data_IF_859460864837
#
_entry.id   IF_859460864837
#
_cell.length_a   1.000
_cell.length_b   1.000
_cell.length_c   1.000
_cell.angle_alpha   90.00
_cell.angle_beta   90.00
_cell.angle_gamma   90.00
#
_symmetry.space_group_name_H-M   'P 1'
#
loop_
_entity.id
_entity.type
_entity.pdbx_description
1 polymer ?
#
# COMPACT_ATOMS: atom_id res chain seq x y z
N UNK A 1 -4.64 -4.63 -12.01
CA UNK A 1 -5.34 -4.61 -10.59
C UNK A 1 -6.33 -3.13 -9.57
N UNK A 2 -6.51 -2.47 -10.29
CA UNK A 2 -7.09 -1.02 -9.88
C UNK A 2 -8.59 -1.22 -9.66
N UNK A 3 -9.20 -1.26 -8.68
CA UNK A 3 -10.62 -1.66 -8.34
C UNK A 3 -10.80 -3.20 -7.90
N UNK A 4 -9.48 -3.92 -7.54
CA UNK A 4 -9.47 -5.01 -6.75
C UNK A 4 -9.65 -4.46 -5.23
N UNK A 5 -10.63 -5.87 -4.54
CA UNK A 5 -9.94 -5.80 -3.17
C UNK A 5 -8.96 -6.49 -3.00
N UNK A 6 -8.60 -6.35 -1.96
CA UNK A 6 -7.32 -6.97 -1.62
C UNK A 6 -6.90 -6.94 -0.16
N UNK A 7 -6.11 -8.00 0.22
CA UNK A 7 -5.71 -7.96 2.29
C UNK A 7 -4.40 -7.70 1.77
N UNK A 8 -4.12 -6.56 2.81
CA UNK A 8 -2.38 -6.70 2.53
C UNK A 8 -1.87 -6.24 4.22
N UNK A 9 -0.45 -6.23 4.32
CA UNK A 9 -0.12 -6.24 5.93
C UNK A 9 0.48 -4.78 5.71
N UNK A 10 0.33 -3.81 6.98
CA UNK A 10 1.03 -2.91 7.14
C UNK A 10 2.26 -3.01 7.85
N UNK A 11 2.85 -1.62 7.51
CA UNK A 11 4.47 -1.85 8.58
C UNK A 11 3.60 -1.81 10.05
N UNK A 12 3.11 -2.17 10.59
CA UNK A 12 2.58 -2.29 11.82
C UNK A 12 2.02 -4.25 12.01
N UNK A 13 2.81 -4.81 10.81
CA UNK A 13 2.24 -6.48 10.95
C UNK A 13 0.59 -6.50 11.15
N UNK A 14 -0.13 -5.97 10.97
CA UNK A 14 -1.64 -5.41 11.00
C UNK A 14 -2.25 -6.11 9.29
N UNK A 15 -3.57 -6.63 9.54
CA UNK A 15 -3.34 -7.40 8.05
C UNK A 15 -5.08 -6.93 7.62
N UNK A 16 -4.38 -5.89 6.97
CA UNK A 16 -5.82 -4.57 6.68
C UNK A 16 -6.85 -5.49 5.34
N UNK A 17 -7.79 -4.85 4.92
CA UNK A 17 -8.35 -4.82 3.53
C UNK A 17 -9.20 -3.51 3.14
N UNK A 18 -8.92 -3.60 1.78
CA UNK A 18 -9.15 -2.17 0.84
C UNK A 18 -9.20 -2.19 -0.46
N UNK A 19 -9.27 -1.59 -1.20
CA UNK A 19 -9.19 -1.38 -2.71
C UNK A 19 -8.45 -0.70 -3.32
N UNK A 20 -7.38 -1.27 -4.44
CA UNK A 20 -6.76 -0.95 -5.14
C UNK A 20 -7.03 0.18 -5.75
N UNK A 21 -6.43 1.74 -5.54
CA UNK A 21 -6.80 2.79 -6.38
C UNK A 21 -5.61 3.22 -7.40
N UNK A 22 -4.28 2.25 -7.43
CA UNK A 22 -3.38 2.40 -8.24
C UNK A 22 -2.62 2.14 -8.40
N UNK A 23 -2.00 1.22 -9.05
CA UNK A 23 -1.10 0.04 -8.76
C UNK A 23 0.24 0.49 -9.65
N UNK A 24 0.54 1.25 -10.01
CA UNK A 24 1.91 1.86 -10.85
C UNK A 24 2.18 3.45 -10.28
N UNK A 25 1.77 3.73 -8.47
CA UNK A 25 2.23 4.60 -7.67
C UNK A 25 4.00 4.81 -7.47
N UNK A 26 4.42 6.01 -8.22
CA UNK A 26 5.72 6.57 -8.24
C UNK A 26 5.88 7.46 -6.98
N UNK A 27 6.32 7.82 -5.88
CA UNK A 27 7.17 8.59 -5.57
C UNK A 27 7.44 9.55 -5.77
N UNK A 28 7.78 11.17 -5.80
CA UNK A 28 8.13 11.79 -6.36
C UNK A 28 9.29 12.43 -6.06
N UNK A 29 9.75 12.07 -4.63
CA UNK A 29 11.31 12.60 -4.19
C UNK A 29 11.83 11.00 -3.71
N UNK A 30 11.58 9.93 -4.50
CA UNK A 30 12.76 8.28 -4.33
C UNK A 30 12.01 8.52 -2.68
N UNK A 31 12.29 7.47 -2.45
CA UNK A 31 12.14 6.70 -1.27
C UNK A 31 12.86 7.13 0.24
N UNK A 32 12.72 6.44 1.15
CA UNK A 32 13.51 6.68 2.39
C UNK A 32 14.92 5.78 1.98
N UNK A 33 15.97 6.95 2.67
CA UNK A 33 17.57 6.58 2.48
C UNK A 33 17.49 4.72 3.63
N UNK A 34 17.86 3.86 2.96
CA UNK A 34 18.33 2.39 3.91
C UNK A 34 19.65 2.43 3.47
N UNK A 35 20.18 1.75 4.63
CA UNK A 35 21.84 2.15 4.23
C UNK A 35 22.63 2.73 3.82
N UNK A 36 21.78 4.23 3.58
CA UNK A 36 22.75 5.36 2.66
C UNK A 36 22.70 4.94 1.12
N UNK A 37 21.19 4.36 0.38
CA UNK A 37 20.92 4.19 -0.62
C UNK A 37 19.78 4.71 -0.87
N UNK A 38 19.14 5.20 -1.64
CA UNK A 38 17.81 5.71 -1.89
C UNK A 38 17.24 4.64 -2.36
N UNK A 39 16.27 3.91 -1.99
CA UNK A 39 15.12 2.86 -2.24
C UNK A 39 14.47 3.44 -3.64
N UNK A 40 14.29 2.78 -4.93
CA UNK A 40 13.53 2.76 -5.68
C UNK A 40 11.77 2.38 -5.30
N UNK A 41 11.01 3.45 -5.29
CA UNK A 41 9.86 3.45 -5.04
C UNK A 41 8.80 3.36 -6.20
N UNK A 42 9.37 2.75 -7.44
CA UNK A 42 8.63 2.55 -8.39
C UNK A 42 7.54 1.14 -8.45
N UNK A 43 6.48 1.60 -8.75
CA UNK A 43 5.92 0.08 -8.89
C UNK A 43 4.76 -0.10 -8.08
N UNK A 44 4.46 1.24 -6.91
CA UNK A 44 3.91 0.61 -5.79
C UNK A 44 2.27 0.82 -5.75
N UNK A 45 1.52 0.11 -4.92
CA UNK A 45 0.40 -0.32 -4.90
C UNK A 45 -0.09 1.12 -3.95
N UNK A 46 -1.19 1.84 -4.21
CA UNK A 46 -2.32 2.81 -3.37
C UNK A 46 -3.60 1.89 -3.07
N UNK A 47 -3.40 1.91 -1.84
CA UNK A 47 -5.18 1.27 -1.41
C UNK A 47 -5.86 2.03 -0.89
N UNK A 48 -7.20 2.00 -0.92
CA UNK A 48 -7.86 2.70 -0.22
C UNK A 48 -8.97 1.95 1.00
N UNK A 49 -8.73 2.36 2.41
CA UNK A 49 -8.73 1.34 3.29
C UNK A 49 -9.50 2.23 4.28
N UNK A 50 -10.26 1.51 5.16
CA UNK A 50 -10.54 2.24 6.41
C UNK A 50 -9.82 2.35 7.42
N UNK A 51 -10.01 3.32 8.06
CA UNK A 51 -8.98 3.12 9.49
C UNK A 51 -9.89 3.39 10.52
N UNK A 52 -9.57 2.84 11.41
CA UNK A 52 -10.63 2.08 12.84
C UNK A 52 -9.50 2.49 14.08
N UNK A 53 -8.73 2.99 14.05
CA UNK A 53 -7.60 2.84 15.24
C UNK A 53 -7.23 4.59 15.65
N UNK A 54 -6.74 5.12 15.07
CA UNK A 54 -5.74 6.40 14.90
C UNK A 54 -6.84 7.48 14.63
N UNK A 55 -7.14 7.57 13.45
CA UNK A 55 -7.70 8.57 13.10
C UNK A 55 -9.02 7.94 11.76
N UNK A 56 -9.83 8.06 12.71
CA UNK A 56 -11.10 6.94 12.26
C UNK A 56 -11.75 7.40 10.65
N UNK A 57 -11.83 7.17 9.40
CA UNK A 57 -12.21 7.58 8.42
C UNK A 57 -11.36 6.65 7.33
N UNK A 58 -11.92 7.35 6.25
CA UNK A 58 -11.35 6.47 4.67
C UNK A 58 -9.76 7.01 4.63
N UNK A 59 -8.66 6.44 4.37
CA UNK A 59 -7.47 7.09 4.12
C UNK A 59 -6.72 6.17 2.67
N UNK A 60 -5.99 6.68 2.42
CA UNK A 60 -4.95 5.80 1.02
C UNK A 60 -3.82 5.52 1.78
N UNK A 61 -3.05 4.03 2.11
CA UNK A 61 -2.05 3.78 2.46
C UNK A 61 -1.44 3.13 0.85
N UNK A 62 0.26 3.27 0.35
CA UNK A 62 1.12 3.37 -0.08
C UNK A 62 1.65 1.82 0.64
N UNK A 63 1.88 0.51 -0.57
CA UNK A 63 2.24 -0.26 -0.09
C UNK A 63 3.23 -1.29 -1.39
N UNK A 64 4.26 -1.92 -0.85
CA UNK A 64 4.97 -2.77 -2.00
C UNK A 64 3.79 -3.97 -2.33
N UNK A 65 4.18 -4.41 -3.53
CA UNK A 65 3.05 -5.47 -4.13
C UNK A 65 3.61 -6.64 -2.80
N UNK A 66 4.50 -7.09 -2.60
CA UNK A 66 4.52 -8.04 -1.70
C UNK A 66 3.96 -8.25 -0.56
N UNK A 67 3.45 -6.66 0.33
CA UNK A 67 2.64 -6.88 1.02
C UNK A 67 1.30 -7.47 1.10
N UNK A 68 0.72 -7.68 -0.17
CA UNK A 68 -0.51 -8.07 -0.37
C UNK A 68 -0.86 -9.58 -0.28
N UNK A 69 -1.14 -9.96 0.68
CA UNK A 69 -1.34 -11.38 0.96
C UNK A 69 -2.32 -12.28 0.22
N UNK A 70 -3.79 -11.30 -0.45
CA UNK A 70 -4.82 -11.95 -1.06
C UNK A 70 -5.05 -11.07 -1.38
N UNK A 71 -5.80 -11.17 -2.59
CA UNK A 71 -6.33 -10.45 -4.24
C UNK A 71 -7.72 -11.01 -4.70
N UNK A 72 -8.61 -10.57 -4.54
CA UNK A 72 -9.70 -10.99 -5.12
C UNK A 72 -9.90 -10.71 -6.26
N UNK A 73 -10.34 -12.26 -7.39
CA UNK A 73 -10.03 -11.68 -9.04
C UNK A 73 -9.22 -11.29 -9.23
N UNK A 74 -7.84 -11.27 -9.10
CA UNK A 74 -6.37 -10.64 -9.84
C UNK A 74 -6.22 -11.92 -10.73
#
# INVERSE_FOLDING_TARGET
MIGKEVKFKDKYDRVLEGIVVDDNYTLPYGGPIVDGKVTDLEGLVQVKHYETTMNIGWMNTIIEPSQIIECNNC
#
